data_IF_174418024964
#
_entry.id   IF_174418024964
#
_cell.length_a   1.000
_cell.length_b   1.000
_cell.length_c   1.000
_cell.angle_alpha   90.00
_cell.angle_beta   90.00
_cell.angle_gamma   90.00
#
_symmetry.space_group_name_H-M   'P 1'
#
loop_
_entity.id
_entity.type
_entity.pdbx_description
1 polymer ?
#
# COMPACT_ATOMS: atom_id res chain seq x y z
N UNK A 1 -1.10 -14.16 -0.60
CA UNK A 1 0.18 -13.33 -1.41
C UNK A 1 -0.51 -12.49 -2.72
N UNK A 2 -0.18 -11.42 -2.78
CA UNK A 2 -0.92 -10.90 -4.47
C UNK A 2 -0.04 -9.94 -4.97
N UNK A 3 0.05 -10.48 -6.47
CA UNK A 3 0.88 -9.50 -7.71
C UNK A 3 -0.13 -8.26 -8.05
N UNK A 4 0.40 -7.07 -7.46
CA UNK A 4 0.03 -6.19 -8.31
C UNK A 4 0.53 -5.30 -8.86
N UNK A 5 0.19 -4.22 -10.30
CA UNK A 5 0.76 -3.53 -11.39
C UNK A 5 0.04 -2.06 -10.94
N UNK A 6 0.58 -1.36 -10.39
CA UNK A 6 1.03 0.60 -10.87
C UNK A 6 1.03 1.20 -11.91
N UNK A 7 0.49 1.72 -12.07
CA UNK A 7 0.77 2.63 -13.36
C UNK A 7 0.02 4.06 -13.28
N UNK A 8 0.85 5.28 -13.81
CA UNK A 8 0.50 6.33 -13.37
C UNK A 8 0.70 7.37 -11.84
N UNK A 9 -0.21 8.25 -11.66
CA UNK A 9 -0.18 8.67 -10.64
C UNK A 9 0.97 9.65 -9.81
N UNK A 10 2.29 9.30 -10.43
CA UNK A 10 3.59 9.70 -10.16
C UNK A 10 4.54 8.63 -9.40
N UNK A 11 3.78 7.15 -9.77
CA UNK A 11 4.76 5.97 -9.64
C UNK A 11 6.05 5.74 -10.36
N UNK A 12 7.05 5.52 -9.93
CA UNK A 12 8.31 5.13 -10.58
C UNK A 12 7.98 4.07 -11.83
N UNK A 13 8.07 4.24 -12.83
CA UNK A 13 7.95 3.64 -14.35
C UNK A 13 9.43 2.33 -13.90
N UNK A 14 8.59 1.14 -14.33
CA UNK A 14 9.98 0.18 -14.51
C UNK A 14 10.29 -0.70 -13.12
N UNK A 15 10.01 -0.22 -11.84
CA UNK A 15 10.46 -0.54 -10.56
C UNK A 15 9.47 -1.68 -9.99
N UNK A 16 10.30 -2.82 -10.02
CA UNK A 16 10.23 -4.09 -9.53
C UNK A 16 10.06 -4.01 -8.24
N UNK A 17 9.25 -3.72 -7.48
CA UNK A 17 9.26 -3.68 -5.84
C UNK A 17 8.55 -4.86 -4.92
N UNK A 18 9.80 -5.72 -4.30
CA UNK A 18 9.68 -6.79 -3.05
C UNK A 18 10.33 -8.15 -4.33
N UNK A 19 10.41 -9.37 -3.34
CA UNK A 19 10.69 -10.35 -4.23
C UNK A 19 10.57 -11.60 -3.40
N UNK A 20 10.20 -13.12 -4.06
CA UNK A 20 9.74 -13.75 -3.48
C UNK A 20 10.88 -15.17 -4.01
N UNK A 21 10.66 -15.88 -2.72
CA UNK A 21 11.28 -17.03 -2.43
C UNK A 21 11.83 -17.97 -3.97
N UNK A 22 12.55 -18.46 -4.03
CA UNK A 22 13.19 -19.39 -5.77
C UNK A 22 11.61 -20.19 -5.96
N UNK A 23 10.99 -20.44 -4.83
CA UNK A 23 9.61 -21.33 -4.80
C UNK A 23 8.74 -20.29 -5.50
N UNK A 24 8.49 -19.02 -4.92
CA UNK A 24 6.99 -18.59 -4.88
C UNK A 24 6.20 -18.54 -3.85
N UNK A 25 6.82 -19.51 -2.69
CA UNK A 25 5.59 -19.45 -1.75
C UNK A 25 5.30 -17.92 -1.09
N UNK A 26 6.68 -17.52 -0.41
CA UNK A 26 6.66 -16.50 0.63
C UNK A 26 7.48 -15.37 -0.09
N UNK A 27 6.76 -13.92 0.43
CA UNK A 27 7.48 -12.80 -0.18
C UNK A 27 8.97 -12.97 0.84
N UNK A 28 10.02 -12.71 0.44
CA UNK A 28 11.10 -12.10 1.29
C UNK A 28 11.44 -11.28 1.57
N UNK A 29 11.71 -10.19 0.18
CA UNK A 29 12.03 -8.80 0.42
C UNK A 29 10.97 -7.70 0.02
N UNK A 30 11.42 -6.66 0.77
CA UNK A 30 10.32 -5.56 0.86
C UNK A 30 8.55 -5.70 0.31
N UNK A 31 8.71 -6.64 1.72
CA UNK A 31 6.59 -7.28 1.91
C UNK A 31 6.01 -5.95 2.03
N UNK A 32 5.04 -5.55 1.14
CA UNK A 32 3.99 -4.88 1.13
C UNK A 32 2.68 -5.12 1.63
N UNK A 33 2.16 -4.98 2.97
CA UNK A 33 0.94 -5.40 3.70
C UNK A 33 0.06 -4.20 2.45
N UNK A 34 -1.37 -5.09 2.23
CA UNK A 34 -2.85 -4.35 1.68
C UNK A 34 -2.95 -3.23 2.15
N UNK A 35 -2.77 -3.31 3.27
CA UNK A 35 -3.13 -1.75 3.82
C UNK A 35 -1.66 -0.42 3.52
N UNK A 36 -0.35 -0.95 3.91
CA UNK A 36 0.33 0.03 2.94
C UNK A 36 0.25 0.39 1.38
N UNK A 37 -0.54 -0.27 0.77
CA UNK A 37 -1.06 -0.29 -0.47
C UNK A 37 -2.13 0.56 -0.54
N UNK A 38 -2.82 0.36 -0.18
CA UNK A 38 -4.52 0.95 0.03
C UNK A 38 -4.20 2.69 0.75
N UNK A 39 -3.02 2.81 1.09
CA UNK A 39 -2.68 3.98 1.72
C UNK A 39 -1.82 4.44 0.91
N UNK A 40 -0.76 3.90 -0.13
CA UNK A 40 0.41 4.46 -0.57
C UNK A 40 -0.90 4.60 -1.96
N UNK A 41 -1.77 4.28 -2.52
CA UNK A 41 -3.06 4.24 -3.68
C UNK A 41 -3.55 5.57 -3.17
N UNK A 42 -4.22 5.90 -1.69
CA UNK A 42 -4.90 7.31 -1.48
C UNK A 42 -4.44 8.16 -1.48
N UNK A 43 -2.64 8.16 -1.37
CA UNK A 43 -1.88 9.32 -1.20
C UNK A 43 -1.64 9.99 -2.60
N UNK A 44 -1.34 8.87 -3.64
CA UNK A 44 -1.60 9.12 -5.02
C UNK A 44 -2.55 9.84 -5.81
N UNK A 45 -3.25 9.99 -5.21
CA UNK A 45 -5.10 10.42 -4.92
C UNK A 45 -4.88 12.28 -4.72
N UNK A 46 -4.34 12.38 -3.85
CA UNK A 46 -4.04 13.43 -2.67
C UNK A 46 -4.58 13.36 -1.87
N UNK A 47 -4.96 12.11 -1.30
CA UNK A 47 -5.97 11.88 -0.16
C UNK A 47 -5.41 11.25 1.04
N UNK A 48 -5.34 12.06 2.27
CA UNK A 48 -4.67 11.52 3.64
C UNK A 48 -5.67 11.12 4.16
N UNK A 49 -5.24 9.15 3.78
CA UNK A 49 -5.74 7.90 4.72
C UNK A 49 -5.80 8.05 6.30
N UNK A 50 -5.10 8.44 6.82
CA UNK A 50 -5.69 8.99 8.35
C UNK A 50 -6.50 9.71 8.80
N UNK A 51 -6.96 11.02 7.96
CA UNK A 51 -7.77 11.79 7.87
C UNK A 51 -9.18 11.24 7.23
N UNK A 52 -9.52 10.06 6.82
CA UNK A 52 -10.48 9.18 6.59
C UNK A 52 -11.05 8.46 7.67
N UNK A 53 -10.85 8.96 8.69
CA UNK A 53 -11.37 7.84 9.29
C UNK A 53 -13.03 8.46 10.40
N UNK A 54 -13.77 7.15 10.50
CA UNK A 54 -15.16 7.69 10.88
C UNK A 54 -15.49 6.61 11.52
N UNK A 55 -15.59 7.15 12.92
CA UNK A 55 -16.68 6.61 13.77
C UNK A 55 -17.87 5.84 14.05
N UNK A 56 -17.55 4.58 14.15
CA UNK A 56 -18.32 3.34 13.87
C UNK A 56 -18.55 2.46 15.02
N UNK A 57 -19.60 2.41 15.59
CA UNK A 57 -20.14 1.15 16.58
C UNK A 57 -19.19 1.29 17.40
N UNK A 58 -18.68 2.34 17.84
CA UNK A 58 -17.54 2.50 19.39
C UNK A 58 -16.13 2.18 18.63
N UNK A 59 -15.70 1.80 17.12
CA UNK A 59 -14.03 1.55 16.66
C UNK A 59 -14.06 3.26 15.86
N UNK A 60 -13.16 3.45 15.51
CA UNK A 60 -12.43 4.11 14.43
C UNK A 60 -12.11 3.48 13.28
N UNK A 61 -13.05 3.33 12.42
CA UNK A 61 -12.73 2.69 11.26
C UNK A 61 -11.99 3.66 10.44
N UNK A 62 -10.87 3.20 9.29
CA UNK A 62 -10.23 3.72 8.44
C UNK A 62 -10.90 2.91 6.49
N UNK A 63 -9.93 3.68 5.47
CA UNK A 63 -10.27 2.61 4.24
C UNK A 63 -9.08 2.10 4.41
N UNK A 64 -8.29 2.18 5.14
CA UNK A 64 -6.85 1.22 5.28
C UNK A 64 -6.70 0.52 6.18
N UNK A 65 -7.83 0.36 7.56
CA UNK A 65 -7.97 -0.13 8.47
C UNK A 65 -6.86 0.67 9.58
N UNK A 66 -6.91 0.24 10.91
CA UNK A 66 -6.49 1.24 11.65
C UNK A 66 -4.61 1.01 11.54
N UNK A 67 -4.28 0.72 10.36
CA UNK A 67 -2.46 0.25 10.30
C UNK A 67 -2.58 0.87 8.24
N UNK A 68 -1.29 0.95 7.92
CA UNK A 68 -0.58 1.66 6.62
C UNK A 68 0.31 2.53 7.14
N UNK A 69 1.24 2.26 6.39
CA UNK A 69 2.31 2.92 5.96
C UNK A 69 2.42 3.38 4.40
N UNK A 70 2.75 4.74 4.23
CA UNK A 70 2.92 5.14 2.79
C UNK A 70 4.26 4.18 2.17
N UNK A 71 4.23 3.50 1.22
CA UNK A 71 5.36 2.86 0.58
C UNK A 71 6.60 4.18 -0.32
N UNK A 72 6.67 4.86 0.10
CA UNK A 72 7.34 6.18 -0.47
C UNK A 72 8.29 5.57 -1.44
N UNK A 73 9.38 4.55 -1.88
CA UNK A 73 10.41 4.00 -2.61
C UNK A 73 9.33 3.75 -3.92
N UNK A 74 8.07 3.65 -4.05
CA UNK A 74 7.23 3.16 -5.27
C UNK A 74 7.03 4.51 -5.99
N UNK A 75 7.23 6.02 -5.13
CA UNK A 75 6.88 7.14 -6.04
C UNK A 75 8.51 7.99 -6.49
N UNK A 76 7.98 8.50 -8.08
CA UNK A 76 9.37 9.24 -8.76
C UNK A 76 9.82 10.41 -7.94
#
# INVERSE_FOLDING_TARGET
>A
RYTMWLAGGGVKGGLVYGKTDDYGYYAVENKVHLHDLHATMLHLLGLDHTRLTYRYAGRNFRLTDVHGEIVHELFA
#
